data_IF_898098886445
#
_entry.id   IF_898098886445
#
_cell.length_a   1.000
_cell.length_b   1.000
_cell.length_c   1.000
_cell.angle_alpha   90.00
_cell.angle_beta   90.00
_cell.angle_gamma   90.00
#
_symmetry.space_group_name_H-M   'P 1'
#
loop_
_entity.id
_entity.type
_entity.pdbx_description
1 polymer ?
#
# COMPACT_ATOMS: atom_id res chain seq x y z
N UNK A 1 -19.55 -2.97 -0.67
CA UNK A 1 -18.32 -3.26 0.51
C UNK A 1 -17.27 -4.31 -0.35
N UNK A 2 -16.06 -4.61 -0.09
CA UNK A 2 -15.12 -5.10 -0.80
C UNK A 2 -15.61 -6.92 -0.63
N UNK A 3 -14.87 -7.69 -1.91
CA UNK A 3 -15.02 -8.84 -2.30
C UNK A 3 -13.85 -9.82 -1.53
N UNK A 4 -12.84 -8.90 -1.65
CA UNK A 4 -11.81 -9.70 -1.20
C UNK A 4 -10.60 -8.81 -0.53
N UNK A 5 -10.02 -9.26 0.34
CA UNK A 5 -8.44 -8.67 0.13
C UNK A 5 -7.63 -9.64 0.99
N UNK A 6 -6.72 -9.33 0.57
CA UNK A 6 -5.39 -10.52 1.06
C UNK A 6 -4.02 -9.97 1.20
N UNK A 7 -3.18 -9.78 1.84
CA UNK A 7 -1.94 -9.31 1.83
C UNK A 7 -0.20 -10.86 2.21
N UNK A 8 0.29 -10.10 1.71
CA UNK A 8 1.51 -11.18 2.29
C UNK A 8 3.20 -10.39 2.84
N UNK A 9 3.68 -10.56 4.16
CA UNK A 9 4.52 -9.26 3.57
C UNK A 9 5.67 -10.72 4.43
N UNK A 10 7.40 -9.60 3.53
CA UNK A 10 8.36 -11.18 3.91
C UNK A 10 9.26 -10.62 4.05
N UNK A 11 10.29 -10.08 5.57
CA UNK A 11 11.16 -10.05 5.63
C UNK A 11 12.76 -9.76 4.79
N UNK A 12 13.19 -9.31 4.43
CA UNK A 12 14.86 -9.45 3.50
C UNK A 12 15.19 -10.85 4.63
N UNK A 13 15.90 -11.81 3.42
CA UNK A 13 16.25 -12.66 3.63
C UNK A 13 17.26 -12.93 4.72
N UNK A 14 16.94 -13.93 5.76
CA UNK A 14 18.02 -13.39 7.16
C UNK A 14 17.56 -12.96 8.22
N UNK A 15 16.53 -11.72 7.76
CA UNK A 15 15.91 -11.13 9.11
C UNK A 15 14.98 -11.57 9.61
N UNK A 16 14.57 -11.40 11.02
CA UNK A 16 12.90 -11.36 11.32
C UNK A 16 12.34 -10.15 11.52
N UNK A 17 12.43 -9.24 11.34
CA UNK A 17 12.00 -7.99 11.36
C UNK A 17 11.88 -7.49 10.02
N UNK A 18 10.53 -7.01 9.77
CA UNK A 18 10.53 -6.55 8.19
C UNK A 18 10.11 -4.69 8.19
N UNK A 19 10.81 -4.26 7.36
CA UNK A 19 10.79 -2.88 7.00
C UNK A 19 9.36 -2.30 6.32
N UNK A 20 8.72 -3.25 5.65
CA UNK A 20 7.47 -3.14 4.96
C UNK A 20 6.03 -3.20 6.04
N UNK A 21 5.36 -2.77 5.42
CA UNK A 21 3.66 -2.68 6.56
C UNK A 21 2.75 -2.67 5.39
N UNK A 22 1.97 -3.05 6.30
CA UNK A 22 0.09 -3.25 5.36
C UNK A 22 -0.79 -2.67 6.28
N UNK A 23 -1.47 -1.66 6.01
CA UNK A 23 -2.44 -1.41 7.39
C UNK A 23 -3.91 -1.00 6.88
N UNK A 24 -5.00 -1.73 7.31
CA UNK A 24 -6.06 -2.04 6.84
C UNK A 24 -6.94 -1.28 7.99
N UNK A 25 -7.65 -0.59 7.97
CA UNK A 25 -8.36 0.50 8.78
C UNK A 25 -9.82 0.59 8.40
N UNK A 26 -10.94 0.00 8.73
CA UNK A 26 -12.26 -0.20 8.24
C UNK A 26 -13.33 1.28 9.10
N UNK A 27 -13.73 1.67 8.30
CA UNK A 27 -14.70 2.93 8.81
C UNK A 27 -16.19 2.83 8.19
N UNK A 28 -17.11 3.21 8.87
CA UNK A 28 -18.48 3.11 8.50
C UNK A 28 -18.60 3.14 7.31
N UNK A 29 -17.79 3.87 6.13
CA UNK A 29 -18.65 4.13 4.99
C UNK A 29 -16.96 4.36 3.60
N UNK A 30 -15.97 4.00 4.75
CA UNK A 30 -14.48 4.18 3.72
C UNK A 30 -13.75 2.50 4.39
N UNK A 31 -12.94 1.93 3.35
CA UNK A 31 -12.19 1.29 3.95
C UNK A 31 -10.41 1.76 3.68
N UNK A 32 -9.74 2.50 4.23
CA UNK A 32 -8.44 2.42 4.00
C UNK A 32 -7.84 1.17 4.12
N UNK A 33 -6.82 0.99 2.94
CA UNK A 33 -5.46 0.11 2.74
C UNK A 33 -4.56 1.06 2.39
N UNK A 34 -3.37 0.67 3.24
CA UNK A 34 -1.96 1.35 2.80
C UNK A 34 -0.93 0.37 2.73
N UNK A 35 0.46 -0.25 1.86
CA UNK A 35 1.53 -0.91 1.95
C UNK A 35 2.73 0.45 2.28
N UNK A 36 2.85 0.06 3.02
CA UNK A 36 4.49 0.72 3.55
C UNK A 36 5.70 0.34 3.01
N UNK A 37 6.65 0.79 2.80
CA UNK A 37 8.14 0.78 2.29
C UNK A 37 8.81 1.03 3.43
N UNK A 38 9.40 0.90 4.62
CA UNK A 38 10.35 1.65 5.36
C UNK A 38 11.72 1.28 4.71
N UNK A 39 12.12 3.05 4.82
CA UNK A 39 14.06 2.91 4.63
C UNK A 39 14.93 1.98 4.94
N UNK A 40 15.50 1.15 4.34
CA UNK A 40 16.37 0.19 5.08
C UNK A 40 15.64 -1.15 5.37
N UNK A 41 16.28 -2.13 6.27
CA UNK A 41 15.64 -3.50 6.70
C UNK A 41 16.09 -3.83 8.03
N UNK A 42 15.39 -4.86 8.78
CA UNK A 42 15.28 -5.16 10.15
C UNK A 42 15.24 -4.28 10.66
N UNK A 43 15.07 -4.10 12.21
CA UNK A 43 14.52 -3.98 13.36
C UNK A 43 14.88 -2.00 13.47
N UNK A 44 15.21 -1.23 12.57
CA UNK A 44 15.18 -0.22 12.35
C UNK A 44 14.26 0.16 11.50
N UNK A 45 14.18 -0.74 10.04
CA UNK A 45 13.25 -0.19 9.54
C UNK A 45 11.54 -0.33 9.93
N UNK A 46 11.54 -1.56 10.68
CA UNK A 46 10.34 -1.90 10.97
C UNK A 46 10.02 -0.90 12.23
N UNK A 47 10.77 -0.28 12.89
CA UNK A 47 9.84 0.72 14.13
C UNK A 47 9.95 1.83 13.01
N UNK A 48 9.91 2.35 11.82
CA UNK A 48 9.73 3.25 11.41
C UNK A 48 8.21 3.00 10.62
N UNK A 49 7.71 1.59 9.91
CA UNK A 49 6.75 1.05 9.62
C UNK A 49 5.52 1.05 10.65
N UNK A 50 6.22 0.29 11.85
CA UNK A 50 5.26 0.34 13.12
C UNK A 50 4.53 1.74 13.56
N UNK A 51 5.42 2.87 13.33
CA UNK A 51 5.49 4.21 13.56
C UNK A 51 4.45 4.63 12.61
N UNK A 52 4.74 5.01 10.94
CA UNK A 52 3.51 5.14 10.42
C UNK A 52 2.05 4.36 10.48
N UNK A 53 1.65 3.19 10.47
CA UNK A 53 0.81 2.37 10.80
C UNK A 53 0.37 2.72 11.92
N UNK A 54 0.88 2.54 13.19
CA UNK A 54 0.13 3.41 14.69
C UNK A 54 -0.34 4.84 13.92
N UNK A 55 0.13 5.84 13.11
CA UNK A 55 -0.24 7.07 12.62
C UNK A 55 -1.59 7.10 12.11
N UNK A 56 -1.68 5.90 11.17
CA UNK A 56 -2.79 5.82 10.37
C UNK A 56 -3.84 4.56 10.90
N UNK A 57 -4.17 3.74 11.84
CA UNK A 57 -4.84 3.66 12.55
C UNK A 57 -5.73 4.24 13.93
N UNK A 58 -4.55 5.06 14.33
CA UNK A 58 -5.40 6.18 15.35
C UNK A 58 -6.04 7.52 13.90
N UNK A 59 -5.94 7.51 12.95
CA UNK A 59 -6.21 8.79 12.35
C UNK A 59 -7.79 8.58 12.03
N UNK A 60 -8.92 9.54 12.20
CA UNK A 60 -9.66 9.50 11.12
C UNK A 60 -9.77 9.63 9.92
N UNK A 61 -10.12 8.45 9.20
CA UNK A 61 -9.89 8.39 7.93
C UNK A 61 -11.13 9.23 6.79
N UNK A 62 -12.40 9.92 7.19
CA UNK A 62 -12.71 10.65 6.53
C UNK A 62 -12.38 11.96 6.21
N UNK A 63 -11.03 12.59 6.93
CA UNK A 63 -10.35 13.43 6.51
C UNK A 63 -9.55 13.68 4.98
N UNK A 64 -9.56 11.85 4.88
CA UNK A 64 -9.16 11.42 3.24
C UNK A 64 -7.83 11.55 3.09
N UNK A 65 -7.33 11.18 2.38
CA UNK A 65 -5.94 10.70 2.04
C UNK A 65 -4.81 11.53 1.91
N UNK A 66 -4.85 12.88 1.34
CA UNK A 66 -4.24 14.34 2.14
C UNK A 66 -4.09 13.85 3.09
N UNK A 67 -4.95 14.31 4.31
CA UNK A 67 -4.72 14.44 5.65
C UNK A 67 -4.07 13.64 6.43
N UNK A 68 -4.13 11.93 6.08
CA UNK A 68 -3.55 11.18 6.79
C UNK A 68 -2.13 10.96 6.51
N UNK A 69 -1.53 11.38 4.65
CA UNK A 69 -0.10 11.88 4.80
C UNK A 69 0.27 12.43 5.03
N UNK A 70 -0.54 13.59 5.43
CA UNK A 70 0.24 14.95 6.07
C UNK A 70 0.35 14.24 7.62
N UNK A 71 -0.50 13.55 8.46
CA UNK A 71 -0.55 13.14 9.77
C UNK A 71 0.65 12.32 9.68
N UNK A 72 0.76 11.29 8.84
CA UNK A 72 1.94 10.39 8.82
C UNK A 72 3.31 11.12 8.32
N UNK A 73 3.37 11.64 7.60
CA UNK A 73 4.71 12.72 7.37
C UNK A 73 4.72 13.43 8.70
N UNK A 74 3.97 13.96 9.48
CA UNK A 74 4.52 14.53 10.92
C UNK A 74 5.02 13.28 12.18
N UNK A 75 4.15 12.14 12.18
CA UNK A 75 4.43 11.49 13.00
C UNK A 75 5.54 11.11 12.45
N UNK A 76 6.37 10.88 11.03
CA UNK A 76 8.09 10.15 11.31
C UNK A 76 8.84 10.92 10.93
N UNK A 77 8.68 12.51 11.44
CA UNK A 77 9.68 13.55 11.27
C UNK A 77 10.88 13.24 11.97
N UNK A 78 11.87 12.95 11.74
CA UNK A 78 12.96 12.87 12.18
C UNK A 78 13.55 11.12 12.41
N UNK A 79 13.36 10.59 11.64
CA UNK A 79 13.10 9.29 11.39
C UNK A 79 13.84 8.89 9.71
N UNK A 80 14.15 7.77 9.65
CA UNK A 80 14.52 7.29 8.45
C UNK A 80 13.64 7.46 7.56
N UNK A 81 12.29 7.63 7.43
CA UNK A 81 11.45 7.95 6.77
C UNK A 81 10.66 6.68 6.08
N UNK A 82 10.01 6.66 5.09
CA UNK A 82 9.56 5.20 4.29
C UNK A 82 8.44 5.80 3.33
N UNK A 83 8.58 4.72 2.15
CA UNK A 83 7.23 5.23 0.86
C UNK A 83 6.12 4.52 1.18
N UNK A 84 4.73 5.24 0.60
CA UNK A 84 3.76 4.84 1.07
C UNK A 84 2.93 5.35 -0.21
N UNK A 85 2.17 3.96 -0.59
CA UNK A 85 0.54 3.98 -1.83
C UNK A 85 -0.45 3.49 -0.32
N UNK A 86 -1.27 4.50 -0.63
CA UNK A 86 -2.62 4.19 -0.23
C UNK A 86 -3.84 4.55 -1.13
N UNK A 87 -5.07 3.60 -0.94
CA UNK A 87 -6.28 3.50 -0.93
C UNK A 87 -7.12 3.62 -0.05
N UNK A 88 -8.22 4.40 -0.30
CA UNK A 88 -9.86 5.08 0.12
C UNK A 88 -10.87 4.35 -0.39
N UNK A 89 -11.41 3.43 -0.13
CA UNK A 89 -12.45 2.94 -0.78
C UNK A 89 -13.20 2.95 0.02
N UNK A 90 -14.52 3.59 -0.84
CA UNK A 90 -15.78 3.91 -0.24
C UNK A 90 -17.10 3.26 -1.05
N UNK A 91 -18.09 3.64 -1.09
CA UNK A 91 -19.66 2.96 -2.11
C UNK A 91 -19.03 3.23 -3.34
N UNK A 92 -19.02 4.30 -3.96
CA UNK A 92 -19.07 4.56 -5.28
C UNK A 92 -17.69 5.43 -6.07
N UNK A 93 -16.63 5.51 -4.87
CA UNK A 93 -15.30 5.65 -5.34
C UNK A 93 -14.06 4.71 -4.61
N UNK A 94 -13.20 5.05 -5.86
CA UNK A 94 -11.63 4.90 -4.94
C UNK A 94 -10.66 5.95 -5.36
N UNK A 95 -10.47 6.64 -4.09
CA UNK A 95 -9.38 7.84 -3.94
C UNK A 95 -7.57 6.42 -3.93
N UNK A 96 -6.74 7.10 -4.58
CA UNK A 96 -5.70 6.71 -4.35
C UNK A 96 -4.40 8.03 -4.57
N UNK A 97 -3.88 7.86 -3.06
CA UNK A 97 -2.48 8.30 -2.95
C UNK A 97 -0.82 7.98 -2.94
N UNK A 98 0.08 8.57 -3.09
CA UNK A 98 1.29 7.83 -2.61
C UNK A 98 2.61 8.66 -2.77
N UNK A 99 3.63 7.83 -1.93
CA UNK A 99 4.71 8.54 -1.86
C UNK A 99 5.49 7.60 -2.57
N UNK A 100 6.81 7.92 -3.40
CA UNK A 100 7.70 6.84 -3.02
C UNK A 100 7.69 5.94 -4.40
N UNK A 101 8.17 4.95 -3.81
CA UNK A 101 8.44 3.30 -4.68
C UNK A 101 7.07 2.61 -4.78
N UNK A 102 6.19 2.05 -3.75
CA UNK A 102 5.38 1.77 -3.74
C UNK A 102 4.13 1.54 -4.85
N UNK A 103 4.50 0.54 -5.41
CA UNK A 103 3.53 0.78 -6.58
C UNK A 103 1.84 0.34 -6.64
N UNK A 104 1.20 1.09 -7.25
CA UNK A 104 -0.71 0.49 -7.57
C UNK A 104 -0.20 0.45 -8.89
N UNK A 105 -0.91 -1.27 -8.91
CA UNK A 105 -1.57 -2.02 -10.44
C UNK A 105 -2.93 -1.66 -10.23
N UNK A 106 -4.00 -1.50 -11.24
CA UNK A 106 -5.33 -2.04 -11.43
C UNK A 106 -5.91 -2.36 -12.71
N UNK A 107 -6.25 -3.51 -12.37
CA UNK A 107 -7.35 -4.26 -13.60
C UNK A 107 -8.93 -4.13 -13.28
N UNK A 108 -9.71 -3.77 -14.60
CA UNK A 108 -11.04 -3.34 -14.86
C UNK A 108 -11.14 -1.76 -13.87
N UNK A 109 -10.40 -0.80 -13.93
CA UNK A 109 -10.51 0.20 -12.98
C UNK A 109 -9.60 1.13 -14.02
N UNK A 110 -10.38 2.31 -13.67
CA UNK A 110 -9.95 3.42 -15.09
C UNK A 110 -9.27 4.76 -13.91
N UNK A 111 -8.00 3.84 -13.33
CA UNK A 111 -6.69 4.27 -12.69
C UNK A 111 -5.13 4.03 -13.51
N UNK A 112 -5.15 5.37 -13.63
CA UNK A 112 -3.57 5.60 -13.81
C UNK A 112 -3.35 6.36 -12.62
N UNK A 113 -2.45 5.45 -11.73
CA UNK A 113 -1.12 6.00 -10.78
C UNK A 113 0.03 5.91 -10.66
N UNK A 114 0.77 7.11 -10.56
CA UNK A 114 2.17 7.28 -10.55
C UNK A 114 2.45 7.74 -8.90
N UNK A 115 3.25 7.29 -7.81
CA UNK A 115 2.80 7.67 -6.55
C UNK A 115 4.15 9.01 -6.56
N UNK A 116 4.11 9.81 -6.01
CA UNK A 116 4.81 11.16 -6.04
C UNK A 116 6.04 11.32 -5.72
N UNK A 117 7.12 11.38 -6.37
CA UNK A 117 8.90 11.42 -5.71
C UNK A 117 8.35 11.81 -4.61
N UNK A 118 9.37 11.44 -3.30
CA UNK A 118 9.73 12.00 -1.96
C UNK A 118 9.83 10.76 -1.03
N UNK A 119 9.54 11.34 0.16
CA UNK A 119 9.93 10.17 1.49
C UNK A 119 8.70 11.07 2.71
N UNK A 120 8.22 9.98 2.81
CA UNK A 120 7.14 10.01 4.48
C UNK A 120 8.13 10.60 5.26
N UNK A 121 7.70 11.61 6.11
CA UNK A 121 8.62 11.94 6.99
C UNK A 121 10.08 12.33 6.84
N UNK A 122 10.31 12.49 5.69
CA UNK A 122 11.51 13.62 5.07
C UNK A 122 11.73 14.52 4.20
N UNK A 123 11.07 14.24 2.77
CA UNK A 123 10.58 15.43 2.52
C UNK A 123 9.56 14.77 1.16
N UNK A 124 8.26 14.96 1.41
CA UNK A 124 7.11 15.03 1.24
C UNK A 124 6.65 16.41 0.38
N UNK A 125 6.05 16.66 -1.09
CA UNK A 125 5.32 17.54 -1.58
C UNK A 125 4.15 17.52 -1.25
N UNK A 126 3.47 18.62 -1.77
CA UNK A 126 1.85 19.12 -1.54
C UNK A 126 1.14 17.79 -2.38
N UNK A 127 0.55 16.62 -2.03
CA UNK A 127 -0.16 15.58 -3.06
C UNK A 127 -1.46 15.80 -3.09
N UNK A 128 -1.66 15.22 -4.25
CA UNK A 128 -3.17 15.42 -4.82
C UNK A 128 -3.44 13.98 -5.09
N UNK A 129 -4.56 13.42 -4.27
CA UNK A 129 -5.04 12.32 -4.50
C UNK A 129 -5.81 12.37 -5.81
N UNK A 130 -5.53 11.39 -6.49
CA UNK A 130 -6.27 10.94 -7.31
C UNK A 130 -7.86 10.06 -7.15
N UNK A 131 -8.83 10.45 -7.59
CA UNK A 131 -10.37 9.40 -7.36
C UNK A 131 -10.64 8.68 -8.95
N UNK A 132 -10.97 7.62 -8.71
CA UNK A 132 -12.38 7.38 -9.82
C UNK A 132 -13.08 6.71 -9.39
N UNK A 133 -14.08 6.32 -10.27
CA UNK A 133 -15.49 5.78 -10.17
C UNK A 133 -15.48 3.95 -9.63
N UNK A 134 -15.62 3.85 -8.47
CA UNK A 134 -15.36 2.15 -8.42
C UNK A 134 -15.88 1.45 -9.53
N UNK A 135 -15.44 0.47 -9.36
CA UNK A 135 -16.19 -0.97 -10.87
C UNK A 135 -16.30 -2.11 -10.09
N UNK A 136 -17.10 -2.84 -9.77
CA UNK A 136 -17.64 -4.00 -9.22
C UNK A 136 -16.87 -4.79 -10.52
N UNK A 137 -15.84 -5.85 -9.53
CA UNK A 137 -15.27 -7.00 -10.13
C UNK A 137 -13.73 -6.38 -10.46
N UNK A 138 -13.26 -5.57 -10.50
CA UNK A 138 -11.93 -4.31 -10.26
C UNK A 138 -11.01 -5.18 -9.52
N UNK A 139 -9.54 -5.00 -9.85
CA UNK A 139 -8.63 -5.34 -8.76
C UNK A 139 -7.94 -4.21 -8.50
N UNK A 140 -7.55 -3.85 -7.18
CA UNK A 140 -5.82 -3.40 -6.80
C UNK A 140 -4.90 -4.00 -6.31
N UNK A 141 -3.84 -4.52 -6.73
CA UNK A 141 -2.72 -4.61 -6.59
C UNK A 141 -1.89 -3.07 -5.61
N UNK A 142 -1.13 -3.49 -4.56
CA UNK A 142 -0.14 -2.92 -3.94
C UNK A 142 0.87 -3.43 -3.76
N UNK A 143 2.25 -3.04 -4.31
CA UNK A 143 3.38 -3.68 -3.88
C UNK A 143 4.48 -3.07 -3.59
N UNK A 144 4.99 -3.20 -3.06
CA UNK A 144 6.59 -2.59 -2.40
C UNK A 144 7.80 -2.95 -3.63
N UNK A 145 8.62 -2.57 -3.34
CA UNK A 145 9.61 -2.47 -4.57
C UNK A 145 10.31 -4.16 -4.62
N UNK A 146 10.31 -4.39 -3.43
CA UNK A 146 10.92 -6.17 -2.50
C UNK A 146 9.94 -6.89 -4.02
N UNK A 147 8.93 -6.63 -4.41
CA UNK A 147 7.77 -7.18 -5.70
C UNK A 147 7.91 -6.63 -7.18
N UNK A 148 8.71 -7.51 -8.03
CA UNK A 148 8.80 -7.06 -9.38
C UNK A 148 7.32 -6.64 -10.17
N UNK A 149 7.55 -5.49 -10.66
CA UNK A 149 6.61 -4.63 -11.17
C UNK A 149 5.92 -4.88 -12.62
N UNK A 150 6.22 -6.18 -13.12
CA UNK A 150 6.33 -7.06 -14.41
C UNK A 150 5.52 -8.38 -14.09
N UNK A 151 4.29 -8.06 -13.20
CA UNK A 151 3.02 -8.52 -12.77
C UNK A 151 2.20 -8.08 -14.01
N UNK A 152 1.01 -9.16 -14.66
CA UNK A 152 -0.16 -9.24 -15.59
C UNK A 152 -0.76 -9.85 -14.55
N UNK A 153 -2.05 -8.91 -13.95
CA UNK A 153 -3.32 -9.22 -13.19
C UNK A 153 -4.13 -9.86 -13.99
N UNK A 154 -3.76 -10.19 -15.47
CA UNK A 154 -4.92 -10.60 -16.04
C UNK A 154 -4.56 -12.42 -15.39
N UNK A 155 -3.80 -12.93 -15.45
CA UNK A 155 -3.07 -14.03 -15.23
C UNK A 155 -4.11 -14.87 -13.80
N UNK A 156 -4.23 -13.49 -12.95
CA UNK A 156 -5.09 -14.55 -12.00
C UNK A 156 -6.09 -13.81 -11.50
N UNK A 157 -6.80 -13.43 -12.83
CA UNK A 157 -8.14 -12.71 -12.87
C UNK A 157 -9.67 -13.72 -12.47
N UNK A 158 -9.39 -15.24 -12.56
CA UNK A 158 -10.20 -16.04 -11.99
C UNK A 158 -10.23 -16.57 -10.51
N UNK A 159 -9.23 -16.21 -9.96
CA UNK A 159 -8.64 -16.63 -8.27
C UNK A 159 -9.06 -15.55 -7.78
N UNK A 160 -9.43 -16.42 -6.63
CA UNK A 160 -9.79 -15.18 -5.30
C UNK A 160 -8.77 -14.31 -5.35
N UNK A 161 -9.06 -13.23 -4.30
CA UNK A 161 -7.81 -12.39 -3.41
C UNK A 161 -6.89 -13.16 -2.90
N UNK A 162 -6.88 -14.11 -2.41
CA UNK A 162 -5.97 -15.15 -1.23
C UNK A 162 -5.31 -15.89 -2.12
N UNK A 163 -5.46 -16.94 -3.50
CA UNK A 163 -5.30 -17.27 -4.43
C UNK A 163 -4.31 -16.39 -5.42
N UNK A 164 -4.98 -15.41 -5.54
CA UNK A 164 -3.66 -14.41 -6.70
C UNK A 164 -2.95 -13.88 -5.92
N UNK A 165 -2.65 -13.13 -4.38
CA UNK A 165 -2.12 -12.82 -4.16
C UNK A 165 -1.01 -13.57 -3.80
N UNK A 166 -1.38 -15.35 -3.33
CA UNK A 166 -0.11 -16.04 -3.10
C UNK A 166 0.99 -16.24 -4.64
N UNK A 167 -0.05 -16.59 -5.58
CA UNK A 167 0.32 -16.87 -7.49
C UNK A 167 0.94 -15.73 -7.47
N UNK A 168 1.00 -14.57 -7.12
CA UNK A 168 1.52 -13.19 -7.61
C UNK A 168 3.03 -12.67 -6.37
N UNK A 169 2.67 -13.21 -5.24
CA UNK A 169 4.10 -12.97 -4.64
C UNK A 169 4.96 -14.19 -4.59
N UNK A 170 4.60 -15.60 -4.94
CA UNK A 170 5.45 -16.41 -5.45
C UNK A 170 6.19 -16.37 -6.90
N UNK A 171 5.49 -16.03 -7.84
CA UNK A 171 6.13 -15.51 -8.72
C UNK A 171 6.97 -14.14 -9.27
N UNK A 172 6.72 -13.36 -8.21
CA UNK A 172 7.19 -11.66 -8.38
C UNK A 172 8.02 -11.38 -7.30
N UNK A 173 7.75 -11.95 -5.85
CA UNK A 173 8.63 -11.53 -4.89
C UNK A 173 10.42 -11.94 -5.15
N UNK A 174 10.71 -10.48 -4.75
CA UNK A 174 12.84 -11.09 -4.80
C UNK A 174 13.49 -11.12 -4.04
N UNK A 175 14.82 -12.01 -3.90
CA UNK A 175 15.26 -12.69 -2.52
C UNK A 175 16.06 -11.98 -2.12
N UNK A 176 16.15 -10.74 -2.29
CA UNK A 176 17.22 -9.24 -1.85
C UNK A 176 16.07 -8.40 -1.25
N UNK A 177 14.96 -8.44 -0.87
CA UNK A 177 14.85 -7.38 -0.19
C UNK A 177 13.67 -7.94 0.93
N UNK A 178 13.26 -6.65 1.71
CA UNK A 178 11.66 -6.97 2.33
C UNK A 178 10.63 -7.11 0.88
N UNK A 179 9.48 -8.04 1.44
CA UNK A 179 8.99 -8.29 -0.27
C UNK A 179 7.35 -7.58 0.68
N UNK A 180 6.43 -7.10 -0.16
CA UNK A 180 4.52 -6.67 0.38
C UNK A 180 3.84 -6.39 -0.63
N UNK A 181 2.98 -7.42 -0.70
CA UNK A 181 1.92 -7.52 -2.00
C UNK A 181 0.35 -7.66 -1.04
N UNK A 182 -0.18 -6.59 -1.69
CA UNK A 182 -1.93 -6.34 -1.18
C UNK A 182 -2.79 -6.64 -2.61
N UNK A 183 -3.59 -7.48 -2.42
CA UNK A 183 -4.39 -8.00 -3.38
C UNK A 183 -6.10 -7.31 -2.79
N UNK A 184 -6.22 -6.42 -3.64
CA UNK A 184 -7.83 -5.74 -3.20
C UNK A 184 -9.06 -5.87 -4.65
N UNK A 185 -9.73 -6.75 -4.15
CA UNK A 185 -11.03 -7.06 -5.01
C UNK A 185 -12.50 -6.22 -4.49
N UNK A 186 -12.93 -5.29 -6.00
CA UNK A 186 -14.11 -4.49 -5.66
C UNK A 186 -15.57 -4.97 -5.85
#
# INVERSE_FOLDING_TARGET
MLRGLAHLVRPFPGETACGDDVVVVRHETAILIAAIDALGHGEKAEEVARALRASLESADVSLGLRALFDRAHTALRGSRGAAMTAVLVRASEVDACGVGNVALRAEGLALSFVPTPGVVGVRMPRLRPVQCARAAGARIVLATDGISTRMSLSDTRSRDAAQACRELFDRHAKDHDDATLVVIDL
#
